data_IF_075013209937
#
_entry.id   IF_075013209937
#
_cell.length_a   1.000
_cell.length_b   1.000
_cell.length_c   1.000
_cell.angle_alpha   90.00
_cell.angle_beta   90.00
_cell.angle_gamma   90.00
#
_symmetry.space_group_name_H-M   'P 1'
#
loop_
_entity.id
_entity.type
_entity.pdbx_description
1 polymer ?
#
# COMPACT_ATOMS: atom_id res chain seq x y z
N UNK A 1 -4.01 1.62 -20.19
CA UNK A 1 -3.06 0.81 -18.92
C UNK A 1 -4.18 -0.53 -18.25
N UNK A 2 -3.50 -1.65 -18.39
CA UNK A 2 -3.77 -2.85 -17.55
C UNK A 2 -3.17 -2.24 -16.02
N UNK A 3 -3.02 -2.03 -15.13
CA UNK A 3 -2.18 -2.12 -14.30
C UNK A 3 -2.50 -3.52 -13.90
N UNK A 4 -0.78 -4.24 -14.16
CA UNK A 4 -0.28 -5.42 -13.92
C UNK A 4 -1.07 -5.70 -11.74
N UNK A 5 -0.39 -6.43 -11.27
CA UNK A 5 -0.91 -6.68 -10.13
C UNK A 5 0.05 -5.82 -9.28
N UNK A 6 -0.46 -5.52 -8.18
CA UNK A 6 0.34 -3.85 -7.36
C UNK A 6 1.54 -4.72 -6.60
N UNK A 7 2.33 -4.02 -6.69
CA UNK A 7 3.40 -4.17 -5.51
C UNK A 7 3.13 -3.63 -4.05
N UNK A 8 2.77 -4.22 -3.21
CA UNK A 8 2.19 -4.08 -1.75
C UNK A 8 4.09 -3.45 -0.98
N UNK A 9 4.76 -3.78 -1.64
CA UNK A 9 6.16 -3.40 -1.04
C UNK A 9 6.83 -1.42 -1.60
N UNK A 10 5.50 -1.67 -3.09
CA UNK A 10 5.85 -0.34 -3.23
C UNK A 10 4.95 0.29 -3.02
N UNK A 11 3.74 0.15 -3.05
CA UNK A 11 2.27 0.80 -2.81
C UNK A 11 1.47 0.66 -1.63
N UNK A 12 0.43 1.39 -1.62
CA UNK A 12 -0.44 2.00 -0.50
C UNK A 12 -1.02 0.97 -0.12
N UNK A 13 -1.72 0.01 -0.95
CA UNK A 13 -2.42 -1.51 -1.29
C UNK A 13 -3.20 -1.53 -0.30
N UNK A 14 -3.67 -0.65 0.32
CA UNK A 14 -5.04 -0.49 1.28
C UNK A 14 -6.25 -0.26 0.35
N UNK A 15 -7.26 -1.03 0.57
CA UNK A 15 -8.23 -1.36 -0.42
C UNK A 15 -9.24 -0.34 0.16
N UNK A 16 -10.06 0.67 -0.73
CA UNK A 16 -10.78 1.82 -1.12
C UNK A 16 -12.19 1.69 -0.71
N UNK A 17 -13.02 2.19 -0.61
CA UNK A 17 -14.82 1.84 -0.52
C UNK A 17 -15.26 1.09 -1.78
N UNK A 18 -14.59 1.32 -2.76
CA UNK A 18 -14.87 0.05 -4.19
C UNK A 18 -14.20 -1.33 -3.86
N UNK A 19 -13.42 -1.59 -2.80
CA UNK A 19 -12.56 -2.88 -2.69
C UNK A 19 -11.35 -2.77 -3.54
N UNK A 20 -11.05 -1.91 -4.25
CA UNK A 20 -9.64 -1.75 -5.29
C UNK A 20 -8.53 -1.24 -3.88
N UNK A 21 -7.40 -2.06 -4.30
CA UNK A 21 -6.67 -1.94 -3.36
C UNK A 21 -6.12 -0.33 -3.97
N UNK A 22 -5.06 0.30 -3.43
CA UNK A 22 -4.59 1.48 -3.23
C UNK A 22 -3.10 1.07 -4.66
N UNK A 23 -3.21 1.41 -5.66
CA UNK A 23 -2.15 1.60 -6.39
C UNK A 23 -0.73 2.68 -6.57
N UNK A 24 -1.41 3.65 -5.48
CA UNK A 24 -0.45 4.76 -5.27
C UNK A 24 0.63 4.17 -4.61
N UNK A 25 1.86 5.21 -4.73
CA UNK A 25 2.88 4.86 -3.84
C UNK A 25 2.89 4.56 -2.62
N UNK A 26 3.93 3.93 -1.47
CA UNK A 26 3.34 3.24 -0.40
C UNK A 26 2.98 4.71 0.87
N UNK A 27 3.43 5.59 0.19
CA UNK A 27 3.47 6.79 1.18
C UNK A 27 2.51 7.65 0.77
N UNK A 28 1.48 7.12 -0.24
CA UNK A 28 0.69 8.24 -0.62
C UNK A 28 -0.22 9.00 0.59
N UNK A 29 -0.87 10.20 0.38
CA UNK A 29 -1.43 11.06 1.38
C UNK A 29 -3.18 10.67 1.32
N UNK A 30 -3.41 9.84 0.61
CA UNK A 30 -4.55 9.39 0.38
C UNK A 30 -5.43 8.37 1.66
N UNK A 31 -4.66 7.95 2.22
CA UNK A 31 -4.68 6.90 3.34
C UNK A 31 -3.90 7.13 4.89
N UNK A 32 -4.85 6.78 5.96
CA UNK A 32 -3.24 7.23 6.79
C UNK A 32 -2.87 6.26 7.05
N UNK A 33 -1.52 6.33 8.38
CA UNK A 33 -0.77 5.51 8.63
C UNK A 33 -1.17 4.01 8.97
N UNK A 34 -2.33 4.14 9.93
CA UNK A 34 -2.69 3.23 10.58
C UNK A 34 -3.15 2.26 9.49
N UNK A 35 -4.52 3.06 8.51
CA UNK A 35 -4.89 1.87 7.54
C UNK A 35 -3.57 1.39 6.22
N UNK A 36 -2.66 1.93 6.03
CA UNK A 36 -1.51 1.43 5.65
C UNK A 36 -0.79 0.06 6.03
N UNK A 37 -0.63 0.21 7.83
CA UNK A 37 0.01 -0.70 8.48
C UNK A 37 -0.99 -1.67 8.66
N UNK A 38 -2.28 -1.46 8.46
CA UNK A 38 -3.36 -2.60 8.31
C UNK A 38 -3.43 -3.80 6.81
N UNK A 39 -2.67 -3.13 6.42
CA UNK A 39 -2.68 -3.82 4.70
C UNK A 39 -1.53 -4.99 5.01
N UNK A 40 -2.42 -6.32 4.83
CA UNK A 40 -1.34 -7.36 4.52
C UNK A 40 -1.10 -7.63 3.08
N UNK A 41 -0.32 -9.27 3.00
CA UNK A 41 -0.05 -9.62 2.02
C UNK A 41 1.81 -8.54 1.47
N UNK A 42 2.67 -7.80 2.77
CA UNK A 42 3.53 -7.71 1.99
C UNK A 42 4.54 -8.30 2.50
N UNK A 43 5.87 -8.01 2.09
CA UNK A 43 7.19 -8.96 1.92
C UNK A 43 7.85 -8.78 3.38
N UNK A 44 7.58 -6.72 3.64
CA UNK A 44 7.94 -6.95 5.37
C UNK A 44 6.78 -5.95 6.00
N UNK A 45 7.01 -5.75 7.25
CA UNK A 45 5.44 -4.31 7.66
C UNK A 45 5.96 -3.43 7.13
N UNK A 46 4.76 -2.54 6.97
CA UNK A 46 4.89 -1.03 6.39
C UNK A 46 5.82 0.13 7.12
N UNK A 47 6.21 -0.38 8.25
CA UNK A 47 7.45 0.47 9.00
C UNK A 47 8.71 0.48 8.43
N UNK A 48 9.10 -0.77 8.25
CA UNK A 48 10.26 -1.30 7.90
C UNK A 48 10.13 -0.74 6.30
N UNK A 49 9.34 -0.98 5.59
CA UNK A 49 9.35 -0.62 4.40
C UNK A 49 9.37 0.77 3.95
N UNK A 50 8.58 1.43 4.82
CA UNK A 50 8.86 3.29 4.94
C UNK A 50 10.12 3.58 5.00
N UNK A 51 11.17 2.85 5.83
CA UNK A 51 12.59 2.74 6.52
C UNK A 51 13.37 2.88 5.38
N UNK A 52 12.98 1.78 4.50
CA UNK A 52 13.34 1.47 3.29
C UNK A 52 13.58 2.35 1.94
N UNK A 53 12.56 3.41 1.98
CA UNK A 53 11.72 3.78 0.72
C UNK A 53 12.58 5.46 0.68
#
# INVERSE_FOLDING_TARGET
RTKGPINLDQQCGVINDKGLQCSRSLTCKSHAMGAKRAVEGRSKDYDVLLLEW
#
